data_IF_056272696724
#
_entry.id   IF_056272696724
#
_cell.length_a   1.000
_cell.length_b   1.000
_cell.length_c   1.000
_cell.angle_alpha   90.00
_cell.angle_beta   90.00
_cell.angle_gamma   90.00
#
_symmetry.space_group_name_H-M   'P 1'
#
loop_
_entity.id
_entity.type
_entity.pdbx_description
1 polymer ?
#
# COMPACT_ATOMS: atom_id res chain seq x y z
N UNK A 1 -14.31 -22.02 25.78
CA UNK A 1 -14.08 -21.12 26.92
C UNK A 1 -12.25 -21.24 26.89
N UNK A 2 -12.15 -19.79 26.68
CA UNK A 2 -10.63 -19.09 26.87
C UNK A 2 -10.35 -19.23 28.33
N UNK A 3 -9.03 -20.03 28.08
CA UNK A 3 -8.02 -20.36 29.67
C UNK A 3 -7.74 -19.16 30.11
N UNK A 4 -7.77 -18.77 31.66
CA UNK A 4 -6.68 -17.80 31.85
C UNK A 4 -6.00 -17.24 31.15
N UNK A 5 -5.43 -17.08 30.02
CA UNK A 5 -4.18 -16.58 29.71
C UNK A 5 -5.02 -15.87 28.40
N UNK A 6 -5.92 -15.71 28.12
CA UNK A 6 -6.87 -15.31 27.23
C UNK A 6 -6.93 -13.48 27.32
N UNK A 7 -6.98 -13.26 28.67
CA UNK A 7 -7.04 -12.34 28.81
C UNK A 7 -6.09 -11.05 29.16
N UNK A 8 -4.65 -11.45 28.78
CA UNK A 8 -3.55 -10.80 28.89
C UNK A 8 -3.47 -9.30 28.88
N UNK A 9 -4.23 -9.18 27.76
CA UNK A 9 -4.16 -7.49 27.70
C UNK A 9 -5.21 -6.76 27.97
N UNK A 10 -5.80 -7.72 29.24
CA UNK A 10 -7.06 -6.65 29.50
C UNK A 10 -7.34 -5.64 30.11
N UNK A 11 -6.06 -5.00 30.41
CA UNK A 11 -6.19 -3.47 31.16
C UNK A 11 -4.96 -2.57 30.11
N UNK A 12 -4.80 -2.89 29.29
CA UNK A 12 -4.49 -2.45 28.17
C UNK A 12 -5.01 -1.60 26.89
N UNK A 13 -4.65 -0.08 27.03
CA UNK A 13 -5.49 0.70 25.94
C UNK A 13 -4.11 0.95 24.87
N UNK A 14 -4.47 0.04 23.84
CA UNK A 14 -3.43 0.49 22.81
C UNK A 14 -4.15 1.32 21.51
N UNK A 15 -3.18 2.01 20.91
CA UNK A 15 -3.73 2.41 19.96
C UNK A 15 -2.82 2.26 18.54
N UNK A 16 -3.33 1.73 17.42
CA UNK A 16 -2.58 0.81 16.44
C UNK A 16 -2.72 1.49 14.98
N UNK A 17 -2.05 2.64 14.62
CA UNK A 17 -2.34 3.51 13.18
C UNK A 17 -2.02 2.38 12.33
N UNK A 18 -2.42 2.97 10.97
CA UNK A 18 -2.49 2.12 9.42
C UNK A 18 -3.01 0.86 9.53
N UNK A 19 -4.60 0.68 10.06
CA UNK A 19 -5.23 -0.60 10.46
C UNK A 19 -5.37 -1.00 9.10
N UNK A 20 -5.63 -1.74 8.00
CA UNK A 20 -5.88 -2.20 6.47
C UNK A 20 -6.31 -3.68 6.52
N UNK A 21 -6.55 -4.31 5.42
CA UNK A 21 -6.98 -5.34 5.38
C UNK A 21 -5.23 -6.02 4.80
N UNK A 22 -5.14 -7.03 5.20
CA UNK A 22 -3.36 -7.64 5.14
C UNK A 22 -2.71 -6.88 5.67
N UNK A 23 -2.55 -5.66 6.75
CA UNK A 23 -1.54 -5.30 7.13
C UNK A 23 -0.92 -5.71 8.13
N UNK A 24 0.28 -5.85 8.82
CA UNK A 24 0.73 -5.55 9.88
C UNK A 24 -0.07 -5.71 11.25
N UNK A 25 -0.25 -4.41 10.96
CA UNK A 25 -1.60 -3.48 12.04
C UNK A 25 -2.56 -4.36 12.27
N UNK A 26 -3.55 -4.84 10.74
CA UNK A 26 -4.98 -5.30 11.51
C UNK A 26 -4.22 -6.52 12.27
N UNK A 27 -3.52 -7.49 12.16
CA UNK A 27 -2.81 -8.64 12.43
C UNK A 27 -2.61 -8.48 14.38
N UNK A 28 -1.74 -7.06 14.46
CA UNK A 28 -1.32 -6.81 15.51
C UNK A 28 -2.69 -6.55 16.47
N UNK A 29 -3.83 -5.67 15.89
CA UNK A 29 -4.74 -5.48 16.56
C UNK A 29 -5.70 -7.06 16.80
N UNK A 30 -5.48 -8.06 15.78
CA UNK A 30 -5.83 -9.11 16.02
C UNK A 30 -5.63 -9.93 17.10
N UNK A 31 -4.18 -10.12 17.98
CA UNK A 31 -3.54 -10.62 18.91
C UNK A 31 -4.16 -10.00 20.03
N UNK A 32 -3.97 -8.34 19.70
CA UNK A 32 -4.56 -7.41 21.09
C UNK A 32 -5.89 -7.82 21.58
N UNK A 33 -6.53 -7.71 20.99
CA UNK A 33 -8.15 -8.29 20.63
C UNK A 33 -8.35 -9.52 21.71
N UNK A 34 -7.55 -10.23 21.30
CA UNK A 34 -7.50 -11.96 21.15
C UNK A 34 -7.29 -12.20 23.27
N UNK A 35 -6.16 -11.47 23.29
CA UNK A 35 -5.96 -10.80 24.78
C UNK A 35 -6.81 -10.22 25.59
N UNK A 36 -7.69 -9.18 25.40
CA UNK A 36 -9.05 -8.54 25.61
C UNK A 36 -8.66 -7.08 25.78
N UNK A 37 -7.74 -6.48 25.13
CA UNK A 37 -7.50 -5.18 25.00
C UNK A 37 -8.31 -4.54 24.63
N UNK A 38 -8.48 -2.62 25.07
CA UNK A 38 -9.18 -1.60 24.31
C UNK A 38 -8.71 -1.15 23.02
N UNK A 39 -8.17 -0.95 21.86
CA UNK A 39 -8.09 -1.10 20.57
C UNK A 39 -8.47 0.00 20.36
N UNK A 40 -7.60 1.41 20.50
CA UNK A 40 -8.16 2.55 18.99
C UNK A 40 -7.55 2.08 17.47
N UNK A 41 -8.02 1.34 16.78
CA UNK A 41 -7.20 1.69 15.23
C UNK A 41 -7.70 2.97 14.42
N UNK A 42 -6.46 3.44 13.30
CA UNK A 42 -6.76 4.27 12.94
C UNK A 42 -6.61 3.53 11.40
N UNK A 43 -7.71 4.59 10.17
CA UNK A 43 -7.43 4.84 8.84
C UNK A 43 -7.76 6.05 8.47
N UNK A 44 -6.93 6.03 7.31
CA UNK A 44 -6.91 7.48 6.95
C UNK A 44 -8.21 7.66 6.72
N UNK A 45 -9.27 6.92 5.77
CA UNK A 45 -10.56 7.15 5.58
C UNK A 45 -11.41 6.00 5.88
N UNK A 46 -12.79 6.42 6.75
CA UNK A 46 -13.79 5.05 6.59
C UNK A 46 -14.72 4.99 5.76
N UNK A 47 -14.44 4.03 4.78
CA UNK A 47 -15.37 3.63 3.84
C UNK A 47 -16.35 2.63 4.62
N UNK A 48 -17.48 2.14 3.94
CA UNK A 48 -18.80 0.99 4.32
C UNK A 48 -17.23 -0.43 4.35
N UNK A 49 -16.57 -0.59 3.30
CA UNK A 49 -15.62 -1.52 3.42
C UNK A 49 -14.63 -1.78 4.81
N UNK A 50 -14.19 -1.19 4.86
CA UNK A 50 -13.59 -0.51 6.59
C UNK A 50 -14.09 -0.64 7.06
N UNK A 51 -15.22 -0.05 7.47
CA UNK A 51 -15.80 -0.88 8.73
C UNK A 51 -16.40 -1.84 8.50
N UNK A 52 -16.85 -2.49 7.23
CA UNK A 52 -17.13 -4.11 7.29
C UNK A 52 -15.61 -5.13 7.58
N UNK A 53 -14.79 -4.67 7.48
CA UNK A 53 -13.31 -5.21 7.78
C UNK A 53 -13.34 -5.09 9.23
N UNK A 54 -13.43 -3.70 9.83
CA UNK A 54 -13.18 -3.72 11.06
C UNK A 54 -13.78 -4.61 11.96
N UNK A 55 -15.08 -4.79 12.04
CA UNK A 55 -16.23 -5.42 11.92
C UNK A 55 -15.97 -7.12 12.33
N UNK A 56 -15.23 -7.91 11.10
CA UNK A 56 -14.90 -8.79 11.02
C UNK A 56 -13.89 -8.69 11.67
N UNK A 57 -12.96 -8.20 11.71
CA UNK A 57 -11.54 -8.36 12.92
C UNK A 57 -12.11 -8.43 13.96
N UNK A 58 -13.01 -7.69 14.54
CA UNK A 58 -13.71 -7.29 16.12
C UNK A 58 -14.18 -9.04 16.01
N UNK A 59 -14.75 -9.57 15.26
CA UNK A 59 -16.11 -10.53 15.52
C UNK A 59 -14.86 -12.00 15.58
N UNK A 60 -14.01 -12.07 14.84
CA UNK A 60 -13.34 -12.79 14.52
C UNK A 60 -12.11 -13.25 15.97
N UNK A 61 -11.79 -12.11 16.39
CA UNK A 61 -10.67 -12.02 17.57
C UNK A 61 -10.80 -11.66 18.87
N UNK A 62 -11.44 -10.74 18.86
CA UNK A 62 -12.17 -10.26 20.29
C UNK A 62 -12.57 -11.72 21.28
N UNK A 63 -11.65 -10.94 22.48
CA UNK A 63 -11.99 -12.04 23.37
C UNK A 63 -12.97 -11.32 24.81
N UNK A 64 -13.59 -12.07 25.07
CA UNK A 64 -14.50 -11.37 26.49
C UNK A 64 -13.84 -9.66 26.89
N UNK A 65 -14.44 -8.71 27.07
CA UNK A 65 -14.30 -7.34 27.56
C UNK A 65 -13.50 -6.66 26.52
N UNK A 66 -13.07 -7.32 25.22
CA UNK A 66 -12.01 -6.62 24.60
C UNK A 66 -12.99 -5.53 23.73
N UNK A 67 -12.58 -4.44 23.42
CA UNK A 67 -13.21 -2.82 22.65
C UNK A 67 -12.60 -2.83 21.36
N UNK A 68 -13.16 -2.56 20.31
CA UNK A 68 -12.21 -1.71 19.44
C UNK A 68 -12.86 -0.53 19.17
N UNK A 69 -12.34 0.35 18.98
CA UNK A 69 -12.71 1.64 18.41
C UNK A 69 -12.08 2.07 16.65
N UNK A 70 -12.71 2.20 15.97
CA UNK A 70 -11.92 2.64 14.28
C UNK A 70 -12.01 4.00 14.18
N UNK A 71 -10.90 5.14 14.20
CA UNK A 71 -11.17 5.94 14.26
C UNK A 71 -10.45 6.61 12.41
N UNK A 72 -11.04 7.68 11.76
CA UNK A 72 -10.37 8.22 10.70
C UNK A 72 -9.37 9.00 11.02
N UNK A 73 -7.88 9.31 10.49
CA UNK A 73 -7.09 10.12 11.21
C UNK A 73 -6.53 10.02 9.77
N UNK A 74 -6.05 11.06 9.18
CA UNK A 74 -4.68 11.87 8.32
C UNK A 74 -3.85 11.73 9.14
N UNK A 75 -2.85 11.09 9.78
CA UNK A 75 -1.90 11.20 10.08
C UNK A 75 -0.27 11.71 9.36
N UNK A 76 -0.47 12.10 7.93
CA UNK A 76 0.61 13.53 7.56
C UNK A 76 -0.25 14.65 8.05
N UNK A 77 -1.12 15.37 8.75
CA UNK A 77 -1.60 16.32 9.26
C UNK A 77 -1.36 16.64 10.83
N UNK A 78 -0.94 17.50 11.37
CA UNK A 78 -0.56 17.60 12.73
C UNK A 78 -2.08 17.80 13.97
N UNK A 79 -3.14 18.20 12.62
CA UNK A 79 -4.38 18.69 13.81
C UNK A 79 -4.90 17.27 14.14
N UNK A 80 -5.06 16.51 12.92
CA UNK A 80 -5.43 15.20 12.74
C UNK A 80 -5.06 14.24 13.86
N UNK A 81 -3.80 14.07 14.09
CA UNK A 81 -2.56 13.68 15.11
C UNK A 81 -3.54 14.08 16.60
N UNK A 82 -3.44 15.51 16.51
CA UNK A 82 -4.10 16.36 18.20
C UNK A 82 -5.22 15.93 18.03
N UNK A 83 -5.90 15.94 17.48
CA UNK A 83 -7.69 15.58 17.23
C UNK A 83 -7.80 14.06 17.66
N UNK A 84 -6.65 13.29 17.19
CA UNK A 84 -6.91 11.81 17.47
C UNK A 84 -6.56 11.87 19.01
N UNK A 85 -5.68 12.11 19.33
CA UNK A 85 -4.77 12.74 21.18
C UNK A 85 -5.67 13.05 22.18
N UNK A 86 -7.03 14.01 21.67
CA UNK A 86 -8.11 14.68 22.49
C UNK A 86 -8.66 13.65 22.26
N UNK A 87 -9.22 13.22 21.21
CA UNK A 87 -10.44 12.28 21.36
C UNK A 87 -10.24 10.95 21.81
N UNK A 88 -8.93 10.29 22.02
CA UNK A 88 -8.68 9.40 22.75
C UNK A 88 -8.51 9.63 24.56
N UNK A 89 -7.66 11.07 24.65
CA UNK A 89 -7.82 11.48 26.63
C UNK A 89 -9.45 11.91 26.85
N UNK A 90 -10.55 12.03 26.00
CA UNK A 90 -11.45 12.94 26.51
C UNK A 90 -13.29 12.17 26.47
N UNK A 91 -13.62 12.57 27.44
CA UNK A 91 -14.89 11.54 27.12
C UNK A 91 -15.65 11.88 25.83
N UNK A 92 -16.13 11.16 24.96
CA UNK A 92 -17.11 11.32 23.71
C UNK A 92 -18.42 11.32 23.90
N UNK A 93 -19.54 12.30 24.13
CA UNK A 93 -20.70 12.48 24.40
C UNK A 93 -21.46 12.77 22.89
N UNK A 94 -22.75 12.04 23.19
CA UNK A 94 -23.86 12.75 21.95
C UNK A 94 -25.08 13.32 22.61
N UNK A 95 -25.39 14.68 22.54
CA UNK A 95 -26.17 15.27 22.87
C UNK A 95 -27.81 15.57 21.49
N UNK A 96 -28.81 14.59 22.07
CA UNK A 96 -29.90 14.36 21.21
C UNK A 96 -31.14 14.94 21.55
N UNK A 97 -31.97 15.79 21.53
CA UNK A 97 -32.98 16.15 22.16
C UNK A 97 -33.41 16.59 23.22
N UNK A 98 -32.10 17.62 23.95
CA UNK A 98 -31.85 17.51 25.06
C UNK A 98 -31.57 16.63 26.05
N UNK A 99 -31.48 15.83 25.87
CA UNK A 99 -30.40 14.35 26.25
C UNK A 99 -28.77 14.55 26.10
N UNK A 100 -28.36 13.79 26.86
CA UNK A 100 -26.84 13.93 26.54
C UNK A 100 -26.24 12.04 27.37
N UNK A 101 -25.86 11.58 25.93
CA UNK A 101 -25.44 10.18 26.41
C UNK A 101 -24.09 10.18 26.12
N UNK A 102 -23.42 9.50 27.39
CA UNK A 102 -21.55 8.99 26.90
C UNK A 102 -21.77 8.01 26.02
N UNK A 103 -20.71 8.10 24.91
CA UNK A 103 -20.25 7.25 24.10
C UNK A 103 -19.00 6.64 24.00
N UNK A 104 -18.12 7.15 24.74
CA UNK A 104 -16.93 6.78 24.82
C UNK A 104 -16.21 7.26 26.36
N UNK A 105 -16.31 6.68 27.41
CA UNK A 105 -14.80 6.95 28.25
C UNK A 105 -13.90 7.85 27.96
N UNK A 106 -12.96 8.49 28.62
CA UNK A 106 -11.67 9.08 28.18
C UNK A 106 -10.60 7.90 28.74
N UNK A 107 -9.89 7.66 27.41
CA UNK A 107 -8.87 6.49 27.66
C UNK A 107 -7.17 7.18 27.64
N UNK A 108 -6.71 6.33 28.62
CA UNK A 108 -5.07 6.56 28.57
C UNK A 108 -4.44 5.53 28.50
N UNK A 109 -3.73 5.61 26.85
CA UNK A 109 -3.19 4.29 26.29
C UNK A 109 -1.86 4.36 27.02
N UNK A 110 -1.56 2.64 26.74
CA UNK A 110 -0.64 2.39 27.06
C UNK A 110 0.21 1.64 26.34
N UNK A 111 -0.29 1.11 25.00
CA UNK A 111 0.69 0.76 24.16
C UNK A 111 0.29 1.91 22.75
N UNK A 112 1.34 1.77 21.96
CA UNK A 112 1.30 2.60 20.53
C UNK A 112 1.95 1.34 19.33
N UNK A 113 1.33 1.39 18.58
CA UNK A 113 2.00 0.72 17.55
C UNK A 113 1.65 1.62 15.89
N UNK A 114 2.82 2.74 15.74
CA UNK A 114 2.73 3.87 14.99
C UNK A 114 3.49 2.85 13.43
N UNK A 115 2.01 2.25 12.74
CA UNK A 115 2.33 1.00 11.82
C UNK A 115 2.14 2.26 10.50
N UNK A 116 0.85 3.30 10.40
CA UNK A 116 0.55 3.97 9.33
C UNK A 116 2.13 3.97 8.54
N UNK A 117 1.51 3.96 6.74
CA UNK A 117 2.92 4.31 5.79
C UNK A 117 2.14 4.65 4.90
N UNK A 118 2.59 5.36 3.90
CA UNK A 118 1.93 5.72 2.35
C UNK A 118 2.43 4.71 1.32
N UNK A 119 2.17 4.81 0.04
CA UNK A 119 2.31 4.06 -0.77
C UNK A 119 4.06 4.42 -0.35
N UNK A 120 5.20 3.41 -0.27
CA UNK A 120 6.20 3.30 -0.91
C UNK A 120 6.95 3.30 -2.36
N UNK A 121 7.34 4.38 -3.24
CA UNK A 121 7.54 4.44 -4.26
C UNK A 121 8.42 5.65 -4.73
N UNK A 122 9.36 5.94 -5.83
CA UNK A 122 10.59 6.89 -6.35
C UNK A 122 11.57 6.84 -6.25
N UNK A 123 12.21 7.43 -6.51
CA UNK A 123 13.88 7.25 -6.85
C UNK A 123 14.48 8.95 -6.45
N UNK A 124 16.06 8.59 -6.27
CA UNK A 124 16.50 9.92 -5.79
C UNK A 124 16.37 11.26 -6.59
N UNK A 125 15.49 10.97 -7.71
CA UNK A 125 15.62 11.83 -8.88
C UNK A 125 13.90 11.94 -8.80
N UNK A 126 13.43 11.94 -7.97
CA UNK A 126 11.64 11.59 -7.47
C UNK A 126 11.59 12.33 -6.18
N UNK A 127 12.45 12.79 -5.34
CA UNK A 127 13.16 13.59 -3.82
C UNK A 127 11.83 14.83 -4.04
N UNK A 128 10.64 15.07 -3.78
CA UNK A 128 10.12 16.23 -3.79
C UNK A 128 8.98 15.64 -2.29
N UNK A 129 7.38 16.76 -3.13
CA UNK A 129 6.19 16.44 -2.36
C UNK A 129 6.27 14.81 -1.47
N UNK A 130 6.54 14.02 -2.78
CA UNK A 130 6.38 12.46 -2.21
C UNK A 130 7.13 11.84 -0.95
N UNK A 131 8.53 12.62 -1.20
CA UNK A 131 9.65 12.54 -0.19
C UNK A 131 8.94 13.00 1.03
N UNK A 132 8.71 14.43 1.16
CA UNK A 132 8.10 14.76 2.31
C UNK A 132 7.22 14.24 2.76
N UNK A 133 6.32 13.94 2.03
CA UNK A 133 4.92 13.12 2.82
C UNK A 133 5.34 11.42 3.28
N UNK A 134 6.16 11.26 2.95
CA UNK A 134 6.68 9.57 4.03
C UNK A 134 7.35 10.13 5.39
N UNK A 135 8.78 11.52 5.17
CA UNK A 135 8.94 11.26 6.35
C UNK A 135 8.18 12.56 6.95
N UNK A 136 7.29 13.24 6.56
CA UNK A 136 6.13 13.61 7.81
C UNK A 136 4.86 12.52 8.06
N UNK A 137 4.85 11.59 7.42
CA UNK A 137 4.00 10.51 8.32
C UNK A 137 4.91 9.31 9.00
N UNK A 138 6.08 9.21 8.23
CA UNK A 138 7.20 7.59 8.88
C UNK A 138 8.42 8.19 10.55
N UNK A 139 7.99 9.64 10.32
CA UNK A 139 8.94 10.09 11.20
C UNK A 139 8.03 11.10 12.48
N UNK A 140 8.18 12.20 11.62
CA UNK A 140 7.66 13.46 12.33
C UNK A 140 5.60 13.25 12.99
N UNK A 141 5.35 12.90 11.94
CA UNK A 141 3.95 12.22 12.77
C UNK A 141 4.05 11.53 13.98
N UNK A 142 5.35 10.67 13.81
CA UNK A 142 5.13 9.44 14.84
C UNK A 142 6.03 9.79 16.14
N UNK A 143 6.82 11.17 15.98
CA UNK A 143 6.78 11.70 16.81
C UNK A 143 6.01 12.65 18.02
N UNK A 144 5.12 13.10 16.96
CA UNK A 144 3.94 14.17 17.60
C UNK A 144 3.08 13.15 17.98
N UNK A 145 2.61 12.03 17.58
CA UNK A 145 1.88 10.61 17.89
C UNK A 145 2.39 10.38 19.48
N UNK A 146 3.62 10.07 19.66
CA UNK A 146 4.14 9.82 21.02
C UNK A 146 4.32 10.91 22.06
N UNK A 147 4.42 12.12 21.36
CA UNK A 147 4.43 12.89 22.16
C UNK A 147 3.07 13.33 23.03
N UNK A 148 2.05 13.16 21.84
CA UNK A 148 0.41 13.72 22.39
C UNK A 148 -0.32 12.58 23.45
N UNK A 149 0.59 11.37 22.60
CA UNK A 149 -0.40 9.94 23.73
C UNK A 149 -0.15 10.32 25.25
N UNK A 150 1.66 10.15 25.07
CA UNK A 150 2.19 9.86 26.39
C UNK A 150 1.88 11.33 26.99
N UNK A 151 1.37 12.15 27.00
CA UNK A 151 0.46 13.40 27.62
C UNK A 151 -0.27 13.02 28.73
N UNK A 152 -1.10 11.71 28.13
CA UNK A 152 -2.68 11.95 28.48
C UNK A 152 -3.10 10.95 30.02
N UNK A 153 -3.19 11.24 30.73
CA UNK A 153 -3.17 11.13 31.92
C UNK A 153 -1.95 10.73 33.07
N UNK A 154 -1.03 12.25 32.85
CA UNK A 154 -0.33 12.67 33.00
C UNK A 154 -0.44 13.22 35.08
N UNK A 155 -1.65 14.08 35.15
CA UNK A 155 -2.21 14.34 35.96
C UNK A 155 -2.92 13.62 37.22
N UNK A 156 -3.22 12.39 36.47
CA UNK A 156 -3.92 11.21 37.58
C UNK A 156 -3.38 10.04 37.61
N UNK A 157 -2.09 9.58 36.79
CA UNK A 157 -1.86 8.46 36.77
C UNK A 157 0.07 8.95 36.90
N UNK A 158 0.69 9.29 38.24
CA UNK A 158 2.40 8.73 38.41
C UNK A 158 2.85 8.05 37.33
N UNK A 159 2.65 6.64 37.80
CA UNK A 159 3.43 5.87 37.31
C UNK A 159 3.46 5.21 35.46
N UNK A 160 2.54 5.73 35.18
CA UNK A 160 1.88 5.80 33.77
C UNK A 160 2.89 6.19 32.73
N UNK A 161 2.93 5.33 31.94
CA UNK A 161 4.07 5.30 30.57
C UNK A 161 3.41 4.76 29.44
N UNK A 162 3.24 5.45 28.32
CA UNK A 162 3.08 4.63 26.99
C UNK A 162 4.30 3.85 26.90
N UNK A 163 3.82 2.93 26.03
CA UNK A 163 5.12 1.65 25.62
C UNK A 163 4.98 1.78 24.25
N UNK A 164 5.69 2.14 23.03
CA UNK A 164 6.02 2.66 21.88
C UNK A 164 6.93 1.34 21.34
N UNK A 165 6.15 0.67 20.59
CA UNK A 165 6.98 -0.37 19.59
C UNK A 165 6.87 0.39 18.15
N UNK A 166 8.22 0.67 18.35
CA UNK A 166 8.59 1.69 17.13
C UNK A 166 9.38 0.87 15.53
N UNK A 167 8.33 0.78 14.71
CA UNK A 167 8.81 -0.26 13.24
C UNK A 167 10.06 0.22 12.79
N UNK A 168 11.26 -0.37 13.25
CA UNK A 168 12.32 -0.29 12.25
C UNK A 168 12.38 -1.02 10.85
N UNK A 169 13.71 -0.32 10.53
CA UNK A 169 13.29 -1.38 8.87
C UNK A 169 15.37 -2.12 8.86
N UNK A 170 15.47 -3.38 7.84
CA UNK A 170 16.60 -3.42 7.74
C UNK A 170 17.08 -2.85 6.15
N UNK A 171 16.15 -1.93 5.41
CA UNK A 171 16.06 -1.19 4.55
C UNK A 171 16.85 0.34 5.05
N UNK A 172 18.05 0.35 4.33
CA UNK A 172 18.87 1.81 4.58
C UNK A 172 19.08 2.48 3.62
N UNK A 173 18.17 2.22 2.22
CA UNK A 173 18.29 2.77 1.12
C UNK A 173 19.17 2.07 -0.01
N UNK A 174 19.33 0.37 0.11
CA UNK A 174 19.84 -0.71 -0.13
C UNK A 174 18.79 -1.07 -1.29
N UNK A 175 17.72 -1.01 -1.04
CA UNK A 175 16.54 -1.41 -1.53
C UNK A 175 16.45 -1.12 -3.09
N UNK A 176 16.30 0.32 -3.27
CA UNK A 176 16.22 1.09 -3.81
C UNK A 176 14.50 1.40 -4.24
N UNK A 177 13.98 2.48 -4.94
CA UNK A 177 12.94 2.56 -5.49
C UNK A 177 12.08 2.56 -4.45
N UNK A 178 12.16 2.95 -3.49
CA UNK A 178 11.33 3.01 -2.02
C UNK A 178 11.16 4.67 -1.77
N UNK A 179 11.54 5.58 -2.58
CA UNK A 179 11.52 7.00 -1.94
C UNK A 179 12.53 7.24 -1.44
N UNK A 180 12.27 8.01 -0.11
CA UNK A 180 12.57 8.07 1.32
C UNK A 180 12.41 7.43 2.28
N UNK A 181 12.18 6.34 1.94
CA UNK A 181 11.67 5.27 2.86
C UNK A 181 13.13 4.82 4.04
N UNK A 182 14.11 4.28 2.69
CA UNK A 182 15.37 3.87 3.80
C UNK A 182 15.60 5.19 4.46
N UNK A 183 16.10 6.62 4.51
CA UNK A 183 16.38 7.05 5.41
C UNK A 183 15.53 7.70 5.67
N UNK A 184 14.28 7.57 5.91
CA UNK A 184 13.09 7.87 7.24
C UNK A 184 13.68 6.83 7.98
N UNK A 185 13.39 5.53 7.64
CA UNK A 185 13.62 4.26 8.44
C UNK A 185 14.81 4.01 9.56
N UNK A 186 16.05 4.81 9.10
CA UNK A 186 17.09 5.31 9.73
C UNK A 186 16.76 5.79 10.56
N UNK A 187 16.09 7.37 10.12
CA UNK A 187 16.16 8.17 11.46
C UNK A 187 14.99 8.15 12.60
N UNK A 188 14.28 6.63 12.47
CA UNK A 188 14.04 5.99 13.50
C UNK A 188 15.10 5.91 14.63
N UNK A 189 16.23 5.46 14.65
CA UNK A 189 17.18 5.24 14.82
C UNK A 189 17.88 6.28 16.27
N UNK A 190 17.26 7.27 15.53
CA UNK A 190 17.96 8.91 15.89
C UNK A 190 16.69 8.96 17.02
N UNK A 191 15.37 8.62 17.40
CA UNK A 191 14.60 8.54 18.14
C UNK A 191 14.89 7.56 19.46
N UNK A 192 15.59 6.57 18.80
CA UNK A 192 15.96 5.80 20.16
C UNK A 192 17.29 5.85 20.58
N UNK A 193 17.98 7.09 20.43
CA UNK A 193 19.29 7.74 21.39
C UNK A 193 18.54 8.91 21.66
N UNK A 194 17.99 9.63 21.37
CA UNK A 194 16.73 10.60 21.88
C UNK A 194 16.24 10.21 22.80
N UNK A 195 15.67 9.03 23.20
CA UNK A 195 15.30 8.45 24.65
C UNK A 195 16.13 8.88 25.54
N UNK A 196 17.40 8.22 24.96
CA UNK A 196 18.28 8.41 25.71
C UNK A 196 19.16 9.61 26.75
N UNK A 197 18.97 10.47 25.63
CA UNK A 197 19.00 11.90 26.28
C UNK A 197 18.20 12.89 26.34
N UNK A 198 16.82 12.70 26.41
CA UNK A 198 15.89 13.55 26.61
C UNK A 198 15.02 12.63 27.90
N UNK A 199 15.58 12.91 29.25
CA UNK A 199 14.84 12.12 30.50
C UNK A 199 13.32 12.48 30.44
N UNK A 200 13.13 13.80 30.27
CA UNK A 200 11.45 14.37 30.44
C UNK A 200 10.58 13.22 29.73
N UNK A 201 10.80 12.75 28.39
CA UNK A 201 9.74 11.87 27.73
C UNK A 201 10.25 10.75 28.15
N UNK A 202 11.43 10.19 28.69
CA UNK A 202 11.49 8.88 28.57
C UNK A 202 11.18 8.65 30.55
N UNK A 203 10.93 9.23 30.84
CA UNK A 203 9.86 9.19 32.20
C UNK A 203 8.39 8.61 31.90
N UNK A 204 8.29 9.06 30.59
CA UNK A 204 6.45 8.96 30.18
C UNK A 204 6.42 8.00 29.30
N UNK A 205 7.45 7.24 28.35
CA UNK A 205 7.43 6.14 26.99
C UNK A 205 8.86 5.54 27.61
N UNK A 206 8.57 4.26 27.18
CA UNK A 206 9.50 3.25 26.90
C UNK A 206 9.06 2.92 25.36
N UNK A 207 10.42 2.60 25.01
CA UNK A 207 10.45 1.68 23.62
C UNK A 207 11.31 0.53 23.40
N UNK A 208 10.33 -0.44 22.44
CA UNK A 208 10.47 -1.44 21.69
C UNK A 208 10.64 -0.94 20.27
N UNK A 209 12.49 -1.68 20.20
CA UNK A 209 12.38 -1.16 18.49
C UNK A 209 12.56 -2.82 17.59
N UNK A 210 12.10 -2.48 16.96
CA UNK A 210 12.17 -4.36 16.68
C UNK A 210 12.66 -3.97 14.84
N UNK A 211 13.84 -4.21 14.87
CA UNK A 211 13.97 -4.63 13.05
C UNK A 211 13.16 -5.23 12.05
N UNK A 212 12.29 -5.08 11.82
CA UNK A 212 11.24 -6.03 10.72
C UNK A 212 12.00 -6.24 9.39
N UNK A 213 11.89 -7.52 9.20
CA UNK A 213 12.49 -7.97 7.84
C UNK A 213 11.02 -7.86 6.94
N UNK A 214 11.45 -8.87 6.06
CA UNK A 214 10.31 -9.04 4.65
C UNK A 214 9.09 -9.81 5.38
N UNK A 215 8.03 -8.93 4.78
CA UNK A 215 6.62 -9.75 5.71
C UNK A 215 5.71 -9.82 3.73
N UNK A 216 5.55 -11.27 4.17
CA UNK A 216 4.53 -11.78 2.82
C UNK A 216 3.53 -11.32 2.89
N UNK A 217 2.35 -10.72 1.75
CA UNK A 217 1.30 -10.20 1.85
C UNK A 217 0.57 -9.44 2.08
N UNK A 218 1.94 -8.20 2.41
CA UNK A 218 1.95 -7.13 3.25
C UNK A 218 1.38 -5.98 1.84
N UNK A 219 0.60 -5.14 1.70
CA UNK A 219 0.66 -4.00 0.39
C UNK A 219 1.77 -3.33 -0.08
N UNK A 220 3.04 -2.84 1.11
CA UNK A 220 3.86 -2.52 1.15
C UNK A 220 4.42 -3.25 0.22
N UNK A 221 4.73 -4.12 0.51
CA UNK A 221 5.98 -5.45 -0.39
C UNK A 221 5.12 -6.55 -1.35
N UNK A 222 3.70 -5.93 -1.56
CA UNK A 222 2.94 -6.96 -2.93
C UNK A 222 3.82 -7.19 -3.74
N UNK A 223 4.17 -5.60 -4.40
CA UNK A 223 4.66 -6.12 -5.40
C UNK A 223 6.24 -6.61 -5.84
N UNK A 224 6.58 -7.17 -4.54
CA UNK A 224 7.98 -7.95 -4.98
C UNK A 224 7.65 -9.61 -4.12
N UNK A 225 6.34 -9.78 -3.59
CA UNK A 225 5.76 -11.22 -3.70
C UNK A 225 6.71 -12.15 -4.31
N UNK A 226 6.68 -12.15 -5.80
CA UNK A 226 7.99 -13.01 -6.94
C UNK A 226 9.13 -13.15 -6.27
N UNK A 227 9.34 -12.43 -5.27
CA UNK A 227 10.89 -12.71 -5.08
C UNK A 227 10.78 -13.37 -4.09
N UNK A 228 9.91 -13.49 -2.83
CA UNK A 228 9.84 -14.60 -1.58
C UNK A 228 10.88 -15.86 -1.79
N UNK A 229 10.55 -16.78 -2.70
CA UNK A 229 11.18 -17.96 -3.21
C UNK A 229 12.47 -17.57 -3.37
N UNK A 230 13.21 -16.72 -4.10
CA UNK A 230 14.31 -16.47 -4.01
C UNK A 230 15.44 -16.04 -3.05
N UNK A 231 14.69 -14.80 -2.12
CA UNK A 231 14.95 -14.37 -0.71
C UNK A 231 15.09 -15.52 0.34
N UNK A 232 14.03 -16.66 0.19
CA UNK A 232 14.72 -17.51 1.05
C UNK A 232 15.45 -18.68 0.54
N UNK A 233 15.68 -18.92 -0.50
CA UNK A 233 16.72 -19.74 -1.26
C UNK A 233 18.22 -19.17 -0.80
N UNK A 234 18.33 -17.33 -0.61
CA UNK A 234 19.44 -17.18 -0.14
C UNK A 234 19.94 -17.11 1.37
N UNK A 235 18.98 -17.40 1.89
CA UNK A 235 18.67 -17.76 3.35
C UNK A 235 18.58 -17.06 4.50
N UNK A 236 17.23 -15.85 3.71
CA UNK A 236 16.45 -14.75 4.43
C UNK A 236 15.15 -15.58 5.21
N UNK A 237 14.68 -15.52 6.83
CA UNK A 237 14.10 -16.18 6.65
C UNK A 237 12.73 -14.89 6.47
N UNK A 238 11.65 -14.95 5.89
CA UNK A 238 10.61 -14.38 5.67
C UNK A 238 9.31 -14.31 6.93
N UNK A 239 8.30 -13.85 7.03
CA UNK A 239 7.22 -13.92 7.40
C UNK A 239 5.66 -13.36 7.29
N UNK A 240 5.39 -13.99 7.83
CA UNK A 240 3.57 -13.80 7.09
C UNK A 240 2.90 -12.86 8.70
N UNK A 241 2.13 -12.33 8.44
CA UNK A 241 1.52 -10.99 8.97
C UNK A 241 1.69 -11.53 10.40
N UNK A 242 0.39 -12.70 10.67
CA UNK A 242 0.41 -13.10 12.10
C UNK A 242 1.90 -13.38 12.87
N UNK A 243 2.92 -14.49 12.35
CA UNK A 243 3.87 -14.18 12.70
C UNK A 243 4.78 -13.72 12.81
N UNK A 244 4.76 -12.73 12.62
CA UNK A 244 4.99 -10.99 13.13
C UNK A 244 4.54 -10.38 14.41
N UNK A 245 3.15 -10.27 14.09
CA UNK A 245 2.80 -9.78 15.20
C UNK A 245 2.93 -10.44 16.00
N UNK A 246 2.96 -11.65 16.47
CA UNK A 246 2.89 -12.37 17.61
C UNK A 246 4.67 -11.51 18.13
N UNK A 247 5.16 -11.63 17.26
CA UNK A 247 6.30 -11.20 17.87
C UNK A 247 7.00 -9.77 18.00
N UNK A 248 6.02 -9.05 17.61
CA UNK A 248 5.87 -7.24 17.91
C UNK A 248 5.25 -7.28 19.41
N UNK A 249 3.97 -8.16 19.77
CA UNK A 249 2.73 -7.91 20.78
C UNK A 249 3.90 -8.77 21.89
N UNK A 250 4.67 -9.84 21.77
CA UNK A 250 5.35 -10.59 22.42
C UNK A 250 6.29 -9.25 23.28
N UNK A 251 6.85 -8.30 22.31
CA UNK A 251 7.67 -7.12 23.11
C UNK A 251 6.50 -6.39 24.02
N UNK A 252 5.73 -6.38 24.14
CA UNK A 252 4.57 -5.59 24.88
C UNK A 252 4.31 -5.88 26.05
N UNK A 253 5.11 -7.51 26.63
CA UNK A 253 4.64 -8.17 27.80
C UNK A 253 5.64 -7.25 29.55
N UNK A 254 4.41 -8.01 30.14
CA UNK A 254 5.11 -6.69 31.40
C UNK A 254 6.47 -6.81 31.74
N UNK A 255 7.63 -7.81 31.37
CA UNK A 255 8.61 -7.85 31.30
C UNK A 255 9.55 -7.54 30.09
N UNK A 256 8.88 -7.26 29.10
CA UNK A 256 9.83 -6.76 28.06
C UNK A 256 9.67 -5.41 28.35
N UNK A 257 8.02 -4.32 29.07
CA UNK A 257 7.89 -3.42 29.68
C UNK A 257 9.09 -2.75 30.83
N UNK A 258 9.21 -3.85 31.50
CA UNK A 258 9.82 -3.55 32.61
C UNK A 258 11.53 -3.32 32.12
N UNK A 259 12.15 -3.99 31.03
CA UNK A 259 13.24 -4.21 30.81
C UNK A 259 13.64 -2.18 30.27
N UNK A 260 12.25 -2.14 28.99
CA UNK A 260 12.36 -0.77 28.45
C UNK A 260 12.87 0.50 29.19
N UNK A 261 12.15 0.48 30.60
CA UNK A 261 11.96 1.26 31.52
C UNK A 261 13.61 1.95 32.13
N UNK A 262 14.70 0.70 31.62
CA UNK A 262 15.96 1.35 31.86
C UNK A 262 16.85 1.32 30.43
N UNK A 263 16.13 0.52 29.61
CA UNK A 263 16.69 1.13 28.02
C UNK A 263 15.89 0.08 26.66
N UNK A 264 15.82 1.05 25.53
CA UNK A 264 15.00 0.84 24.91
C UNK A 264 15.44 -0.90 24.39
N UNK A 265 13.99 -1.10 24.14
CA UNK A 265 14.51 -2.60 23.84
C UNK A 265 14.55 -3.46 22.40
N UNK A 266 15.52 -3.15 21.69
CA UNK A 266 16.10 -3.36 20.40
C UNK A 266 16.04 -5.06 19.92
N UNK A 267 15.21 -5.37 19.21
CA UNK A 267 14.88 -6.77 18.63
C UNK A 267 15.17 -6.65 17.33
N UNK A 268 15.86 -7.85 17.03
CA UNK A 268 16.25 -8.45 15.80
C UNK A 268 14.90 -9.05 14.84
N UNK A 269 14.51 -8.82 14.28
CA UNK A 269 13.48 -9.35 13.24
C UNK A 269 13.43 -9.46 11.82
N UNK A 270 14.82 -9.04 11.41
CA UNK A 270 15.11 -9.11 10.08
C UNK A 270 14.91 -10.04 9.35
N UNK A 271 15.57 -11.49 10.12
CA UNK A 271 15.37 -12.98 9.43
C UNK A 271 16.57 -12.81 8.80
N UNK A 272 17.60 -12.24 8.98
CA UNK A 272 19.18 -12.43 8.29
C UNK A 272 18.95 -11.32 6.63
N UNK A 273 18.02 -10.69 7.01
CA UNK A 273 18.00 -9.66 5.74
C UNK A 273 18.57 -8.44 5.94
N UNK A 274 19.53 -7.95 5.40
CA UNK A 274 20.76 -7.20 5.59
C UNK A 274 21.36 -6.25 4.76
N UNK A 275 22.19 -5.92 4.77
CA UNK A 275 22.87 -5.04 3.66
C UNK A 275 23.98 -6.39 2.65
N UNK A 276 24.19 -7.30 2.83
CA UNK A 276 24.61 -8.83 2.61
C UNK A 276 24.10 -9.19 1.46
N UNK A 277 22.73 -8.90 1.75
CA UNK A 277 21.45 -9.62 0.79
C UNK A 277 21.73 -9.02 -0.78
N UNK A 278 22.29 -9.47 -1.47
CA UNK A 278 22.03 -8.34 -3.04
C UNK A 278 20.54 -8.47 -3.41
N UNK A 279 19.82 -7.67 -3.26
CA UNK A 279 18.08 -7.78 -3.50
C UNK A 279 18.27 -7.29 -4.96
N UNK A 280 19.26 -6.33 -5.94
CA UNK A 280 19.23 -6.40 -6.79
C UNK A 280 19.49 -7.90 -8.22
N UNK A 281 20.99 -8.11 -7.63
CA UNK A 281 20.97 -9.74 -8.11
C UNK A 281 20.13 -10.70 -8.10
N UNK A 282 19.27 -10.38 -7.06
CA UNK A 282 18.06 -11.78 -6.73
C UNK A 282 17.04 -11.31 -7.71
N UNK A 283 16.36 -9.89 -7.86
CA UNK A 283 15.42 -9.74 -8.54
C UNK A 283 16.14 -10.26 -10.29
N UNK A 284 17.01 -9.57 -10.62
CA UNK A 284 17.02 -10.12 -12.08
C UNK A 284 17.05 -11.52 -12.56
N UNK A 285 18.07 -12.52 -11.05
CA UNK A 285 17.80 -13.71 -11.49
C UNK A 285 16.16 -14.46 -11.38
N UNK A 286 15.42 -13.78 -10.27
CA UNK A 286 14.08 -14.34 -10.58
C UNK A 286 13.27 -13.39 -12.05
N UNK A 287 13.42 -12.88 -12.75
CA UNK A 287 13.49 -12.33 -13.85
C UNK A 287 13.41 -13.15 -14.29
N UNK A 288 15.14 -13.83 -14.60
CA UNK A 288 15.67 -14.60 -15.71
C UNK A 288 14.79 -15.96 -15.49
N UNK A 289 14.45 -16.48 -14.62
CA UNK A 289 13.82 -17.87 -14.00
C UNK A 289 12.31 -17.93 -14.47
N UNK A 290 11.77 -16.63 -13.86
CA UNK A 290 10.24 -16.36 -14.71
C UNK A 290 10.37 -16.38 -16.16
N UNK A 291 11.30 -15.60 -17.03
CA UNK A 291 11.39 -15.71 -18.14
C UNK A 291 11.71 -17.23 -18.91
N UNK A 292 12.70 -17.86 -18.20
CA UNK A 292 12.69 -19.56 -18.44
C UNK A 292 11.92 -20.31 -18.34
N UNK A 293 11.13 -19.94 -17.21
CA UNK A 293 9.97 -20.64 -17.16
C UNK A 293 8.47 -20.69 -17.92
N UNK A 294 8.63 -18.95 -18.39
CA UNK A 294 7.56 -18.65 -19.37
C UNK A 294 7.85 -19.20 -20.88
N UNK A 295 9.41 -19.27 -20.98
CA UNK A 295 9.59 -20.11 -22.27
C UNK A 295 9.86 -22.07 -22.26
N UNK A 296 9.81 -22.63 -21.26
CA UNK A 296 10.17 -24.28 -20.96
C UNK A 296 8.61 -23.93 -20.86
N UNK A 297 7.75 -23.90 -20.30
CA UNK A 297 6.09 -23.77 -20.36
C UNK A 297 5.51 -23.27 -22.00
N UNK A 298 6.31 -23.18 -22.94
CA UNK A 298 5.70 -23.18 -24.28
C UNK A 298 5.94 -23.93 -25.28
N UNK A 299 5.22 -25.09 -25.32
CA UNK A 299 5.09 -25.64 -26.85
C UNK A 299 4.45 -24.45 -27.38
N UNK A 300 5.73 -24.27 -28.54
CA UNK A 300 6.22 -23.53 -29.34
C UNK A 300 5.24 -22.04 -29.54
N UNK A 301 5.48 -21.01 -29.06
CA UNK A 301 4.60 -20.23 -28.54
C UNK A 301 4.44 -19.36 -30.19
N UNK A 302 2.98 -20.04 -30.08
CA UNK A 302 2.01 -18.86 -30.87
C UNK A 302 2.23 -17.28 -30.51
N UNK A 303 2.82 -16.38 -30.76
CA UNK A 303 3.23 -15.23 -30.71
C UNK A 303 2.45 -14.47 -30.19
N UNK A 304 1.89 -14.58 -28.81
CA UNK A 304 0.99 -13.34 -28.02
C UNK A 304 0.21 -12.12 -28.64
N UNK A 305 1.27 -11.71 -29.51
CA UNK A 305 1.47 -10.66 -30.99
C UNK A 305 0.80 -11.06 -32.19
N UNK A 306 -0.20 -9.73 -32.63
CA UNK A 306 -0.40 -9.98 -34.02
C UNK A 306 0.63 -8.78 -35.17
N UNK A 307 1.15 -9.09 -35.93
CA UNK A 307 1.61 -8.09 -36.79
C UNK A 307 0.41 -7.37 -37.26
N UNK A 308 0.40 -5.86 -36.86
CA UNK A 308 -0.69 -4.89 -37.57
C UNK A 308 0.71 -4.45 -38.74
N UNK A 309 0.23 -4.73 -40.19
CA UNK A 309 1.18 -3.96 -41.03
C UNK A 309 1.20 -2.94 -40.77
N UNK A 310 1.92 -1.81 -40.57
CA UNK A 310 1.93 -0.79 -41.26
C UNK A 310 1.57 -0.54 -42.81
N UNK A 311 0.97 0.38 -43.04
CA UNK A 311 0.88 0.86 -44.45
C UNK A 311 2.60 1.19 -45.22
N UNK A 312 2.75 0.74 -46.53
CA UNK A 312 4.19 0.89 -46.74
C UNK A 312 4.22 2.41 -47.30
N UNK A 313 3.39 3.38 -47.37
CA UNK A 313 3.76 4.62 -47.28
C UNK A 313 3.13 5.81 -46.18
N UNK A 314 4.62 5.94 -45.85
CA UNK A 314 4.63 7.37 -44.57
C UNK A 314 3.72 8.02 -45.79
N UNK A 315 2.46 8.83 -44.84
CA UNK A 315 2.14 9.96 -44.62
C UNK A 315 2.60 11.07 -44.76
N UNK A 316 2.82 11.90 -45.69
CA UNK A 316 3.99 13.17 -45.69
C UNK A 316 2.96 14.39 -44.93
N UNK A 317 2.90 14.02 -43.83
CA UNK A 317 2.15 15.41 -42.64
C UNK A 317 1.16 16.47 -43.67
N UNK A 318 0.64 16.85 -43.87
CA UNK A 318 0.30 17.82 -44.55
C UNK A 318 1.07 19.01 -43.56
N UNK A 319 1.44 19.62 -44.30
CA UNK A 319 2.24 21.26 -43.94
C UNK A 319 0.79 21.81 -42.61
N UNK A 320 1.56 22.41 -41.54
CA UNK A 320 0.30 22.85 -41.15
C UNK A 320 -0.09 24.54 -41.48
N UNK A 321 -1.21 24.02 -41.26
CA UNK A 321 -1.98 25.11 -41.37
C UNK A 321 -1.23 26.88 -40.84
N UNK A 322 -1.18 27.41 -42.08
CA UNK A 322 -0.72 28.73 -41.91
C UNK A 322 -1.93 29.67 -41.07
N UNK A 323 -1.70 29.39 -39.77
CA UNK A 323 -2.76 30.17 -38.70
C UNK A 323 -2.58 31.71 -38.94
N UNK A 324 -1.29 32.20 -39.43
CA UNK A 324 -1.60 33.25 -38.94
C UNK A 324 -1.03 34.10 -37.84
N UNK A 325 -0.26 35.55 -37.85
CA UNK A 325 -0.24 35.72 -36.39
C UNK A 325 -1.90 35.98 -36.04
N UNK A 326 -1.65 35.28 -34.39
CA UNK A 326 -2.97 35.00 -33.99
C UNK A 326 -2.46 36.16 -32.59
N UNK A 327 -3.61 37.77 -33.19
CA UNK A 327 -3.36 38.80 -32.36
C UNK A 327 -5.10 38.53 -31.93
N UNK A 328 -4.82 37.61 -30.78
CA UNK A 328 -5.67 37.35 -28.86
C UNK A 328 -4.86 37.77 -27.83
N UNK A 329 -4.81 38.54 -26.98
CA UNK A 329 -4.41 38.24 -25.85
C UNK A 329 -3.93 37.19 -24.97
N UNK A 330 -2.90 36.72 -24.32
CA UNK A 330 -3.14 35.35 -23.44
C UNK A 330 -4.23 35.45 -22.66
N UNK A 331 -4.95 36.51 -21.95
CA UNK A 331 -5.92 36.27 -21.54
C UNK A 331 -6.97 35.71 -22.20
N UNK A 332 -7.38 35.92 -23.50
CA UNK A 332 -8.48 35.33 -24.42
C UNK A 332 -8.26 34.42 -24.76
N UNK A 333 -7.00 33.26 -24.49
CA UNK A 333 -6.25 32.09 -25.24
C UNK A 333 -7.03 30.71 -24.05
N UNK A 334 -7.49 29.49 -24.57
CA UNK A 334 -7.68 28.43 -24.26
C UNK A 334 -6.48 27.45 -24.61
N UNK A 335 -5.91 27.40 -23.79
CA UNK A 335 -4.96 26.09 -23.26
C UNK A 335 -5.46 24.87 -22.99
N UNK A 336 -5.48 23.93 -23.63
CA UNK A 336 -6.05 22.65 -24.09
C UNK A 336 -4.46 21.64 -23.21
N UNK A 337 -4.81 21.53 -22.21
CA UNK A 337 -3.49 20.68 -20.81
C UNK A 337 -3.77 19.52 -21.16
N UNK A 338 -4.80 18.63 -22.02
CA UNK A 338 -4.80 17.30 -21.59
C UNK A 338 -6.10 17.05 -22.72
N UNK A 339 -5.92 15.53 -23.46
CA UNK A 339 -6.74 15.06 -24.06
C UNK A 339 -6.73 13.59 -23.87
N UNK A 340 -8.31 13.20 -23.66
CA UNK A 340 -8.18 11.66 -23.66
C UNK A 340 -9.17 10.74 -25.08
N UNK A 341 -8.63 9.92 -25.26
CA UNK A 341 -9.42 9.45 -26.64
C UNK A 341 -9.86 8.02 -26.30
N UNK A 342 -10.85 7.47 -26.86
CA UNK A 342 -11.35 5.93 -26.66
C UNK A 342 -11.95 5.88 -27.85
N UNK A 343 -11.75 5.33 -28.81
CA UNK A 343 -11.96 4.58 -30.17
C UNK A 343 -12.34 3.93 -30.63
N UNK A 344 -12.77 3.16 -31.80
CA UNK A 344 -12.65 1.46 -32.21
C UNK A 344 -11.64 0.88 -32.62
N UNK A 345 -10.45 2.33 -32.24
CA UNK A 345 -9.23 1.80 -32.31
C UNK A 345 -8.34 1.48 -31.00
N UNK A 346 -9.04 1.26 -30.08
CA UNK A 346 -8.59 1.13 -28.40
C UNK A 346 -8.36 2.24 -27.78
N UNK A 347 -7.43 2.41 -26.82
CA UNK A 347 -7.10 2.95 -26.03
C UNK A 347 -6.70 4.42 -26.58
N UNK A 348 -5.93 5.52 -26.54
CA UNK A 348 -5.39 6.29 -26.87
C UNK A 348 -3.86 5.74 -26.84
N UNK A 349 -3.80 4.71 -25.43
CA UNK A 349 -2.13 4.11 -25.69
C UNK A 349 -1.66 2.54 -27.11
N UNK A 350 -2.80 2.42 -26.89
CA UNK A 350 -2.88 0.89 -28.27
C UNK A 350 -2.71 1.70 -29.93
N UNK A 351 -3.17 3.04 -29.75
CA UNK A 351 -3.32 4.17 -31.08
C UNK A 351 -1.37 4.44 -31.25
N UNK A 352 -1.16 5.07 -30.01
CA UNK A 352 -0.27 5.09 -30.46
C UNK A 352 0.88 3.99 -30.42
N UNK A 353 1.00 3.17 -29.86
CA UNK A 353 1.95 2.05 -30.04
C UNK A 353 2.11 2.25 -31.60
N UNK A 354 0.52 1.89 -32.46
CA UNK A 354 0.99 1.16 -33.49
C UNK A 354 1.34 2.58 -34.03
N UNK A 355 1.04 4.12 -33.82
CA UNK A 355 1.93 4.70 -34.45
C UNK A 355 2.93 5.35 -34.39
N UNK A 356 3.82 4.97 -33.76
CA UNK A 356 5.26 4.82 -33.27
C UNK A 356 6.03 3.67 -34.00
N UNK A 357 5.35 2.76 -33.80
CA UNK A 357 5.86 1.53 -34.72
C UNK A 357 6.24 1.57 -36.53
N UNK A 358 5.22 2.34 -37.21
CA UNK A 358 4.71 3.12 -38.43
C UNK A 358 5.51 3.81 -38.67
N UNK A 359 6.07 5.20 -37.28
CA UNK A 359 7.45 6.04 -37.63
C UNK A 359 8.43 5.48 -37.77
N UNK A 360 8.36 4.08 -37.29
CA UNK A 360 9.93 3.72 -37.99
C UNK A 360 10.17 2.66 -38.69
N UNK A 361 9.29 2.81 -39.58
CA UNK A 361 9.17 1.49 -40.81
C UNK A 361 8.93 -0.18 -40.42
N UNK A 362 8.81 -0.11 -39.13
CA UNK A 362 8.53 -1.62 -38.79
C UNK A 362 7.34 -1.79 -38.36
N UNK A 363 7.17 -3.57 -38.35
CA UNK A 363 5.99 -4.03 -38.40
C UNK A 363 5.09 -3.56 -37.02
N UNK A 364 4.16 -3.57 -37.17
CA UNK A 364 3.24 -3.14 -35.64
C UNK A 364 3.07 -4.58 -34.88
N UNK A 365 3.44 -4.64 -34.00
CA UNK A 365 2.63 -6.00 -33.44
C UNK A 365 1.73 -5.92 -31.95
N UNK A 366 0.26 -5.80 -31.79
CA UNK A 366 -0.50 -5.59 -31.30
C UNK A 366 -0.46 -7.15 -30.15
N UNK A 367 -0.57 -6.54 -28.85
CA UNK A 367 -0.25 -6.88 -27.89
C UNK A 367 -1.73 -8.21 -27.72
N UNK A 368 -1.76 -9.74 -27.05
CA UNK A 368 -3.15 -9.96 -26.68
C UNK A 368 -3.89 -9.00 -26.06
N UNK A 369 -3.90 -8.27 -24.93
CA UNK A 369 -4.44 -7.32 -24.48
C UNK A 369 -4.83 -6.27 -25.04
N UNK A 370 -4.16 -5.88 -26.12
CA UNK A 370 -4.75 -4.78 -27.33
C UNK A 370 -5.76 -5.70 -28.21
N UNK A 371 -5.39 -6.74 -28.44
CA UNK A 371 -6.73 -7.34 -29.61
C UNK A 371 -7.63 -7.35 -28.76
N UNK A 372 -8.00 -7.44 -27.38
CA UNK A 372 -8.70 -7.81 -26.44
C UNK A 372 -9.52 -6.39 -26.46
N UNK A 373 -9.00 -5.48 -26.14
CA UNK A 373 -9.20 -4.20 -26.19
C UNK A 373 -10.07 -3.68 -27.47
N UNK A 374 -9.46 -4.01 -28.35
CA UNK A 374 -9.85 -3.48 -29.69
C UNK A 374 -11.40 -4.39 -30.03
N UNK A 375 -11.14 -5.86 -29.62
CA UNK A 375 -12.51 -6.44 -29.94
C UNK A 375 -13.53 -6.11 -28.84
N UNK A 376 -13.11 -5.92 -27.69
CA UNK A 376 -14.35 -5.14 -27.43
C UNK A 376 -14.43 -3.75 -27.49
N UNK A 377 -13.90 -2.91 -28.16
CA UNK A 377 -14.15 -1.45 -28.63
C UNK A 377 -15.11 -1.56 -29.71
N UNK A 378 -14.73 -2.60 -30.70
CA UNK A 378 -15.65 -2.83 -31.88
C UNK A 378 -16.73 -3.61 -31.66
N UNK A 379 -17.38 -3.85 -30.45
CA UNK A 379 -18.66 -4.63 -30.08
C UNK A 379 -18.23 -6.60 -30.43
N UNK A 380 -16.95 -6.77 -30.83
CA UNK A 380 -17.44 -8.06 -30.76
C UNK A 380 -17.31 -9.36 -29.84
N UNK A 381 -16.70 -8.12 -28.45
CA UNK A 381 -16.99 -8.80 -26.82
C UNK A 381 -17.38 -7.98 -26.09
N UNK A 382 -18.11 -8.44 -25.07
CA UNK A 382 -19.01 -7.74 -23.75
C UNK A 382 -18.70 -8.49 -23.15
N UNK A 383 -18.24 -7.64 -22.01
CA UNK A 383 -18.11 -7.92 -20.30
C UNK A 383 -19.87 -7.90 -19.71
N UNK A 384 -19.76 -9.17 -19.00
CA UNK A 384 -20.94 -9.77 -18.17
C UNK A 384 -20.73 -10.06 -16.45
N UNK A 385 -21.32 -9.10 -16.08
CA UNK A 385 -20.79 -9.62 -14.41
C UNK A 385 -21.81 -11.49 -14.02
N UNK A 386 -23.25 -11.58 -14.99
CA UNK A 386 -24.09 -12.24 -14.44
C UNK A 386 -24.64 -12.76 -15.73
N UNK A 387 -24.43 -14.28 -15.54
CA UNK A 387 -24.64 -15.02 -14.61
C UNK A 387 -23.70 -16.02 -14.30
N UNK A 388 -22.42 -15.69 -14.78
CA UNK A 388 -21.11 -15.58 -14.90
C UNK A 388 -19.93 -14.74 -15.27
N UNK A 389 -19.73 -14.30 -14.49
CA UNK A 389 -18.42 -12.88 -14.99
C UNK A 389 -17.70 -13.51 -15.84
N UNK A 390 -17.46 -12.42 -16.96
CA UNK A 390 -16.66 -13.47 -17.97
C UNK A 390 -16.93 -12.56 -20.09
N UNK A 391 -16.04 -13.14 -20.21
CA UNK A 391 -16.25 -12.25 -21.87
C UNK A 391 -17.10 -13.15 -22.74
N UNK A 392 -17.98 -12.49 -23.45
CA UNK A 392 -19.10 -12.98 -24.23
C UNK A 392 -19.15 -12.41 -25.58
N UNK A 393 -19.21 -13.08 -26.42
CA UNK A 393 -19.32 -12.84 -28.22
C UNK A 393 -20.67 -12.35 -28.18
N UNK A 394 -21.27 -11.84 -29.58
CA UNK A 394 -22.14 -11.25 -29.78
C UNK A 394 -23.09 -12.29 -30.02
N UNK A 395 -22.98 -13.19 -30.09
CA UNK A 395 -24.08 -14.40 -30.13
C UNK A 395 -24.65 -15.15 -28.57
N UNK A 396 -23.66 -14.07 -27.42
CA UNK A 396 -24.47 -14.51 -25.60
C UNK A 396 -23.25 -15.79 -25.62
N UNK A 397 -21.91 -16.39 -26.22
CA UNK A 397 -21.07 -17.46 -25.94
C UNK A 397 -20.34 -16.57 -25.18
N UNK A 398 -20.21 -17.73 -23.90
CA UNK A 398 -18.58 -17.09 -23.23
C UNK A 398 -17.53 -17.63 -23.66
N UNK A 399 -16.15 -16.18 -23.82
CA UNK A 399 -15.33 -16.72 -24.48
C UNK A 399 -14.46 -16.65 -23.28
N UNK A 400 -13.47 -17.75 -23.33
CA UNK A 400 -12.02 -18.10 -21.93
C UNK A 400 -11.34 -16.43 -23.11
N UNK A 401 -10.54 -15.76 -21.93
CA UNK A 401 -9.92 -14.73 -22.67
C UNK A 401 -8.85 -15.53 -23.21
N UNK A 402 -8.57 -16.53 -22.91
CA UNK A 402 -6.77 -17.13 -23.69
C UNK A 402 -7.46 -17.62 -24.96
N UNK A 403 -8.59 -17.26 -25.38
CA UNK A 403 -8.85 -17.90 -27.05
C UNK A 403 -9.04 -16.23 -27.51
N UNK A 404 -9.10 -15.12 -27.25
CA UNK A 404 -9.68 -14.32 -27.61
C UNK A 404 -8.94 -13.98 -28.74
N UNK A 405 -7.41 -13.89 -28.46
CA UNK A 405 -6.76 -13.84 -29.44
C UNK A 405 -6.57 -14.44 -30.73
N UNK A 406 -6.65 -15.78 -30.65
CA UNK A 406 -6.66 -16.47 -31.59
C UNK A 406 -7.67 -16.50 -32.66
N UNK A 407 -8.95 -16.04 -31.70
CA UNK A 407 -10.10 -15.60 -32.47
C UNK A 407 -10.67 -14.73 -33.00
N UNK A 408 -9.82 -13.63 -32.39
CA UNK A 408 -10.43 -12.33 -33.06
C UNK A 408 -9.74 -11.67 -33.82
N UNK A 409 -8.17 -11.25 -33.84
CA UNK A 409 -6.81 -10.90 -33.99
C UNK A 409 -6.98 -10.66 -35.72
N UNK A 410 -7.34 -11.71 -36.67
CA UNK A 410 -7.87 -11.63 -38.34
C UNK A 410 -8.99 -10.49 -38.54
N UNK A 411 -10.25 -10.95 -37.35
CA UNK A 411 -11.47 -9.40 -37.54
C UNK A 411 -10.37 -8.68 -37.41
N UNK A 412 -10.11 -8.48 -36.20
CA UNK A 412 -9.67 -6.88 -35.06
C UNK A 412 -8.35 -6.30 -36.13
N UNK A 413 -7.51 -6.80 -36.94
CA UNK A 413 -6.47 -6.59 -38.22
C UNK A 413 -7.68 -5.38 -39.36
N UNK A 414 -8.24 -6.60 -39.78
CA UNK A 414 -9.09 -6.11 -40.46
C UNK A 414 -10.25 -5.01 -40.66
N UNK A 415 -10.38 -4.55 -39.27
CA UNK A 415 -11.81 -3.48 -38.79
C UNK A 415 -10.72 -2.33 -38.37
N UNK A 416 -9.41 -2.19 -38.37
CA UNK A 416 -9.19 -1.27 -37.03
C UNK A 416 -8.09 -0.63 -37.85
N UNK A 417 -9.10 -0.30 -39.49
CA UNK A 417 -8.81 0.41 -40.58
C UNK A 417 -6.76 1.19 -40.05
N UNK A 418 -5.53 0.46 -39.92
CA UNK A 418 -4.83 1.06 -39.65
C UNK A 418 -4.30 1.27 -41.11
N UNK A 419 -4.72 0.45 -42.33
CA UNK A 419 -4.29 0.82 -43.45
C UNK A 419 -5.05 1.85 -44.51
N UNK A 420 -6.08 2.80 -43.52
CA UNK A 420 -7.11 3.15 -44.27
C UNK A 420 -6.22 4.57 -43.74
N UNK A 421 -5.55 5.14 -42.91
CA UNK A 421 -5.11 6.15 -42.33
C UNK A 421 -4.40 6.85 -43.52
N UNK A 422 -3.66 6.37 -44.71
CA UNK A 422 -2.81 6.93 -45.12
C UNK A 422 -2.79 6.91 -46.62
N UNK A 423 -4.08 7.06 -46.94
CA UNK A 423 -4.51 7.83 -48.42
C UNK A 423 -4.66 9.03 -48.40
#
# INVERSE_FOLDING_TARGET
VAGADSVRWADDVAVVTGVAPRSIAAAVVGELLAGGATVVATSSRLTHERLAFAKDLYREHAAAGARLWMVPANLASYRDVDALADWIGHDQVITSGGSTRLVKEALVPTLLFPFAAPRVSGTLADAGPDAESQTRLLLWSVERTIAALSAIGTDTHVDHRLHVVLPGSPNRGTFGGDGAYGEVKSALDAIVNRWRAERTWAERVTLAHPRIGWVRGTGLMGGNDPLVSAVEAAGVRTWDTREIAAELVALCTTEARARATAAPVLADLTGGLGEDVDLVALREQALARASEAARAGREDPTPATIKALPTPVVPTQPAAPDWGEVDASLEDMVVVISTGEVSTWGSGRTRREAELGMSGGDDVELTAAGVLELAWGMGLLTWHDSPRAGWYDTDGEMVEESDILERYRDEVVARCGIREFVD
#
